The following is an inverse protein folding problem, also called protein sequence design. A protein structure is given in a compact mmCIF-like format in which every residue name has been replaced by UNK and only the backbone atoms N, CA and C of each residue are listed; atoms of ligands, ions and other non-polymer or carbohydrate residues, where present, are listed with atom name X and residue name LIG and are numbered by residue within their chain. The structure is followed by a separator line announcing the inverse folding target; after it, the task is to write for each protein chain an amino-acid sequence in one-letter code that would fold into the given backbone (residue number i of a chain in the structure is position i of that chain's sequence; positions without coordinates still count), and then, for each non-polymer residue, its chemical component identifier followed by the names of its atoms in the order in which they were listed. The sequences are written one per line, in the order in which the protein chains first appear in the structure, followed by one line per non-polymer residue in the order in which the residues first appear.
data_IF_071098313396
#
_entry.id   IF_071098313396
#
_cell.length_a   1.000
_cell.length_b   1.000
_cell.length_c   1.000
_cell.angle_alpha   90.00
_cell.angle_beta   90.00
_cell.angle_gamma   90.00
#
_symmetry.space_group_name_H-M   'P 1'
#
loop_
_entity.id
_entity.type
_entity.pdbx_description
1 polymer ?
#
# COMPACT_ATOMS: atom_id res chain seq x y z
N UNK A 1 5.75 -48.41 56.65
CA UNK A 1 6.18 -49.90 55.92
C UNK A 1 7.35 -49.25 54.86
N UNK A 2 8.20 -49.96 54.93
CA UNK A 2 9.56 -50.06 53.96
C UNK A 2 9.84 -48.98 52.71
N UNK A 3 11.18 -48.41 53.14
CA UNK A 3 11.55 -48.27 51.74
C UNK A 3 12.50 -49.46 51.63
N UNK A 4 12.48 -48.61 49.77
CA UNK A 4 13.65 -49.60 49.23
C UNK A 4 14.06 -48.47 48.47
N UNK A 5 15.89 -48.12 48.44
CA UNK A 5 16.85 -47.78 47.34
C UNK A 5 17.33 -49.08 46.65
N UNK A 6 17.67 -49.34 45.71
CA UNK A 6 18.52 -49.86 44.67
C UNK A 6 19.73 -49.81 43.90
N UNK A 7 21.08 -49.01 44.60
CA UNK A 7 21.95 -48.63 44.28
C UNK A 7 22.79 -50.14 43.45
N UNK A 8 22.57 -50.14 42.27
CA UNK A 8 23.33 -50.95 41.37
C UNK A 8 25.01 -50.54 41.02
N UNK A 9 25.91 -50.92 42.01
CA UNK A 9 27.40 -50.86 41.38
C UNK A 9 27.90 -52.14 40.86
N UNK A 10 28.51 -51.33 39.98
CA UNK A 10 29.23 -52.12 39.06
C UNK A 10 30.13 -51.78 37.98
N UNK A 11 31.46 -51.54 38.61
CA UNK A 11 32.66 -52.73 38.03
C UNK A 11 33.63 -51.97 37.10
N UNK A 12 34.00 -51.27 37.49
CA UNK A 12 35.58 -51.00 36.54
C UNK A 12 36.35 -51.83 35.55
N UNK A 13 36.52 -51.85 34.33
CA UNK A 13 36.92 -52.33 33.68
C UNK A 13 37.81 -51.87 32.75
N UNK A 14 38.82 -51.78 33.19
CA UNK A 14 40.24 -50.74 31.76
C UNK A 14 40.49 -51.76 30.67
N UNK A 15 40.51 -50.98 29.67
CA UNK A 15 41.36 -51.66 28.91
C UNK A 15 41.61 -50.29 27.63
N UNK A 16 43.08 -50.72 27.44
CA UNK A 16 43.89 -49.76 26.89
C UNK A 16 44.38 -50.69 25.62
N UNK A 17 44.08 -49.41 23.95
CA UNK A 17 44.84 -49.64 22.94
C UNK A 17 44.51 -48.28 22.14
N UNK A 18 45.86 -48.02 21.49
CA UNK A 18 45.76 -46.88 20.58
C UNK A 18 45.78 -47.60 19.17
N UNK A 19 44.92 -46.42 18.32
CA UNK A 19 45.86 -46.06 17.04
C UNK A 19 44.58 -45.00 16.48
N UNK A 20 45.08 -43.88 15.32
CA UNK A 20 44.25 -43.12 15.14
C UNK A 20 43.19 -42.70 14.49
N UNK A 21 42.79 -42.05 13.96
CA UNK A 21 41.89 -41.10 12.92
C UNK A 21 42.32 -39.57 13.22
N UNK A 22 42.91 -39.18 12.43
CA UNK A 22 42.81 -37.68 12.19
C UNK A 22 41.97 -38.02 10.66
N UNK A 23 40.99 -36.92 11.20
CA UNK A 23 40.14 -36.14 10.24
C UNK A 23 39.78 -34.84 10.88
N UNK A 24 39.96 -33.69 9.79
CA UNK A 24 39.92 -32.26 9.51
C UNK A 24 38.73 -31.85 10.24
N UNK A 25 37.97 -31.54 11.51
CA UNK A 25 37.14 -31.02 11.74
C UNK A 25 37.56 -29.69 11.71
N UNK A 26 36.95 -28.81 10.43
CA UNK A 26 36.75 -27.34 10.10
C UNK A 26 36.06 -26.80 11.36
N UNK A 27 36.78 -25.89 12.18
CA UNK A 27 36.64 -25.46 13.35
C UNK A 27 35.77 -24.03 12.79
N UNK A 28 34.28 -24.44 12.69
CA UNK A 28 32.81 -23.40 13.26
C UNK A 28 32.92 -22.83 14.02
N UNK A 29 33.59 -21.69 13.85
CA UNK A 29 33.82 -20.75 14.72
C UNK A 29 32.41 -20.39 15.57
N UNK A 30 31.94 -20.81 16.23
CA UNK A 30 30.87 -21.08 18.12
C UNK A 30 31.91 -19.44 18.08
N UNK A 31 30.99 -18.51 17.52
CA UNK A 31 30.76 -16.96 18.49
C UNK A 31 30.10 -16.80 19.65
N UNK A 32 30.33 -17.53 20.19
CA UNK A 32 30.05 -17.56 21.87
C UNK A 32 30.94 -16.13 22.11
N UNK A 33 30.15 -15.57 23.21
CA UNK A 33 30.55 -14.07 23.54
C UNK A 33 31.54 -14.49 24.69
N UNK A 34 32.75 -14.29 24.55
CA UNK A 34 33.83 -15.23 25.63
C UNK A 34 34.40 -14.07 26.67
N UNK A 35 33.52 -13.82 26.90
CA UNK A 35 33.32 -13.43 28.24
C UNK A 35 31.66 -12.86 28.97
N UNK A 36 30.63 -13.93 28.66
CA UNK A 36 29.77 -13.79 29.17
C UNK A 36 28.80 -12.73 29.36
N UNK A 37 29.11 -11.30 28.50
CA UNK A 37 28.34 -10.90 28.32
C UNK A 37 27.23 -10.94 26.89
N UNK A 38 26.18 -10.54 27.14
CA UNK A 38 24.98 -10.81 25.97
C UNK A 38 25.41 -10.03 24.83
N UNK A 39 25.52 -11.06 23.69
CA UNK A 39 25.77 -10.78 21.85
C UNK A 39 24.91 -9.72 21.76
N UNK A 40 25.31 -8.75 21.35
CA UNK A 40 24.72 -7.41 20.79
C UNK A 40 24.13 -7.13 19.21
N UNK A 41 23.37 -7.33 19.08
CA UNK A 41 22.72 -7.61 17.88
C UNK A 41 21.59 -6.30 17.81
N UNK A 42 22.01 -5.43 16.29
CA UNK A 42 21.87 -4.24 15.90
C UNK A 42 20.76 -4.69 14.85
N UNK A 43 19.23 -3.89 15.00
CA UNK A 43 18.43 -4.21 13.98
C UNK A 43 17.93 -2.96 13.41
N UNK A 44 18.24 -2.51 12.07
CA UNK A 44 17.27 -0.95 11.89
C UNK A 44 16.01 -0.90 11.22
N UNK A 45 15.66 0.26 11.22
CA UNK A 45 14.36 0.26 10.29
C UNK A 45 13.76 1.54 10.21
N UNK A 46 12.68 2.07 9.89
CA UNK A 46 11.75 3.03 9.74
C UNK A 46 10.69 2.71 11.03
N UNK A 47 10.25 1.37 10.95
CA UNK A 47 9.15 0.93 11.64
C UNK A 47 7.90 2.01 11.78
N UNK A 48 7.49 2.50 10.81
CA UNK A 48 6.27 3.45 10.11
C UNK A 48 5.04 2.24 9.92
N UNK A 49 3.74 2.88 10.80
CA UNK A 49 2.68 1.99 11.20
C UNK A 49 3.25 0.68 11.80
N UNK A 50 3.68 0.69 12.78
CA UNK A 50 4.69 -0.54 13.43
C UNK A 50 3.38 -2.02 14.03
N UNK A 51 3.86 -2.67 13.25
CA UNK A 51 2.81 -3.45 12.95
C UNK A 51 3.82 -5.51 12.89
N UNK A 52 2.71 -6.15 13.17
CA UNK A 52 3.31 -7.44 13.68
C UNK A 52 4.54 -8.10 12.74
N UNK A 53 4.57 -7.87 11.20
CA UNK A 53 5.81 -7.91 10.41
C UNK A 53 6.77 -7.35 10.81
N UNK A 54 6.97 -6.63 11.97
CA UNK A 54 8.29 -5.55 12.14
C UNK A 54 8.72 -6.19 13.82
N UNK A 55 7.55 -6.56 14.35
CA UNK A 55 7.84 -7.33 15.56
C UNK A 55 8.40 -8.75 15.32
N UNK A 56 8.00 -9.32 14.45
CA UNK A 56 8.25 -10.96 13.65
C UNK A 56 9.77 -10.69 13.82
N UNK A 57 10.29 -9.55 12.97
CA UNK A 57 11.76 -9.30 12.14
C UNK A 57 12.47 -9.27 13.61
N UNK A 58 12.14 -8.81 14.94
CA UNK A 58 12.57 -8.41 15.44
C UNK A 58 13.22 -9.34 16.97
N UNK A 59 11.70 -10.35 16.55
CA UNK A 59 11.74 -11.71 17.12
C UNK A 59 12.64 -12.34 16.85
N UNK A 60 13.15 -12.83 15.42
CA UNK A 60 14.02 -13.73 14.94
C UNK A 60 15.33 -12.47 15.44
N UNK A 61 15.56 -11.64 15.20
CA UNK A 61 16.75 -10.75 15.19
C UNK A 61 17.35 -11.07 17.09
N UNK A 62 16.16 -10.72 17.93
CA UNK A 62 16.57 -10.81 19.79
C UNK A 62 16.83 -12.90 19.39
N UNK A 63 15.78 -13.74 18.75
CA UNK A 63 16.58 -15.14 19.18
C UNK A 63 17.82 -15.79 18.40
N UNK A 64 18.72 -14.96 17.49
CA UNK A 64 19.72 -15.41 16.98
C UNK A 64 20.69 -16.11 17.93
N UNK A 65 20.57 -15.56 19.22
CA UNK A 65 21.95 -15.93 20.16
C UNK A 65 21.08 -16.71 21.24
N UNK A 66 21.41 -17.47 21.94
CA UNK A 66 20.69 -17.69 23.42
C UNK A 66 20.62 -16.77 24.51
N UNK A 67 21.93 -15.57 24.46
CA UNK A 67 21.79 -14.79 25.30
C UNK A 67 22.15 -13.02 24.56
N UNK A 68 20.55 -12.79 24.04
CA UNK A 68 21.00 -11.97 22.77
C UNK A 68 20.37 -10.35 23.88
N UNK A 69 21.01 -9.16 23.45
CA UNK A 69 20.63 -7.86 23.89
C UNK A 69 20.33 -7.34 22.66
N UNK A 70 19.35 -6.85 22.00
CA UNK A 70 18.59 -6.39 21.03
C UNK A 70 18.79 -5.10 21.06
N UNK A 71 19.59 -3.96 20.19
CA UNK A 71 19.53 -2.60 19.98
C UNK A 71 18.38 -2.56 18.40
N UNK A 72 17.43 -1.65 18.88
CA UNK A 72 16.75 -1.40 17.24
C UNK A 72 17.09 0.66 17.43
N UNK A 73 17.61 0.39 15.84
CA UNK A 73 17.73 2.09 15.34
C UNK A 73 16.58 2.13 14.55
N UNK A 74 16.28 3.55 14.65
CA UNK A 74 15.13 3.86 14.02
C UNK A 74 15.60 5.42 13.61
N UNK A 75 15.32 5.32 11.96
CA UNK A 75 15.89 6.82 11.18
C UNK A 75 14.67 7.85 11.51
N UNK A 76 15.40 8.93 11.53
CA UNK A 76 14.53 10.06 11.87
C UNK A 76 13.90 10.13 10.28
N UNK A 77 12.80 11.39 10.35
CA UNK A 77 12.13 11.82 9.64
C UNK A 77 12.47 12.67 8.12
N UNK A 78 13.38 13.12 8.89
CA UNK A 78 14.26 14.08 7.84
C UNK A 78 15.03 13.30 6.75
N UNK A 79 16.03 11.90 7.64
CA UNK A 79 16.30 11.41 6.88
C UNK A 79 15.89 10.39 5.63
N UNK A 80 14.38 9.68 6.35
CA UNK A 80 13.77 8.85 6.07
C UNK A 80 13.12 9.88 5.03
N UNK A 81 13.05 10.66 4.70
CA UNK A 81 12.17 11.60 3.77
C UNK A 81 13.13 11.70 2.31
N UNK A 82 14.24 12.19 2.77
CA UNK A 82 15.75 12.22 1.77
C UNK A 82 15.50 11.08 0.70
N UNK A 83 15.40 9.71 1.67
CA UNK A 83 15.86 8.48 0.81
C UNK A 83 15.15 7.78 0.87
N UNK A 84 14.12 7.35 1.74
CA UNK A 84 12.61 7.10 1.18
C UNK A 84 11.47 7.34 0.63
N UNK A 85 11.13 8.24 1.78
CA UNK A 85 9.66 8.67 0.91
C UNK A 85 8.81 9.24 2.62
N UNK A 86 7.52 9.63 2.55
CA UNK A 86 7.27 10.40 3.40
C UNK A 86 6.40 9.00 4.44
N UNK A 87 6.28 9.48 5.96
CA UNK A 87 6.22 8.00 7.16
C UNK A 87 4.67 8.83 7.33
N UNK A 88 3.97 7.99 7.27
CA UNK A 88 2.32 8.05 8.34
C UNK A 88 2.66 8.80 9.94
N UNK A 89 3.39 7.68 10.49
CA UNK A 89 3.73 8.12 11.85
C UNK A 89 4.84 9.37 11.89
N UNK A 90 4.92 10.07 12.80
CA UNK A 90 6.38 11.04 13.03
C UNK A 90 7.16 10.09 13.73
N UNK A 91 8.67 10.51 13.89
CA UNK A 91 9.61 10.07 14.39
C UNK A 91 9.58 9.11 15.70
N UNK A 92 8.69 10.04 16.71
CA UNK A 92 8.73 10.52 18.22
C UNK A 92 7.24 9.47 18.36
N UNK A 93 6.36 9.11 17.53
CA UNK A 93 5.61 8.12 17.83
C UNK A 93 6.44 6.72 16.97
N UNK A 94 7.26 6.46 16.09
CA UNK A 94 7.84 5.36 15.88
C UNK A 94 8.87 4.82 16.81
N UNK A 95 9.89 5.98 18.05
CA UNK A 95 11.02 5.39 18.63
C UNK A 95 9.85 4.97 19.71
N UNK A 96 8.77 5.28 20.03
CA UNK A 96 7.50 5.21 21.55
C UNK A 96 7.27 3.70 21.16
N UNK A 97 6.43 3.32 19.32
CA UNK A 97 6.26 2.25 19.33
C UNK A 97 7.01 1.03 19.46
N UNK A 98 8.57 0.92 19.64
CA UNK A 98 9.52 0.37 19.34
C UNK A 98 9.65 0.07 21.01
N UNK A 99 9.98 1.38 22.00
CA UNK A 99 9.91 0.73 23.32
C UNK A 99 8.79 0.03 23.52
N UNK A 100 7.76 -0.05 23.42
CA UNK A 100 6.67 -1.09 23.50
C UNK A 100 6.59 -2.39 22.82
N UNK A 101 7.79 -2.85 21.82
CA UNK A 101 8.17 -4.31 21.56
C UNK A 101 8.61 -5.13 22.36
N UNK A 102 7.99 -5.97 23.07
CA UNK A 102 8.58 -7.21 23.54
C UNK A 102 9.85 -7.40 23.46
N UNK A 103 10.62 -7.68 22.46
CA UNK A 103 11.98 -8.08 21.94
C UNK A 103 13.03 -6.98 21.99
N UNK A 104 12.56 -5.93 21.74
CA UNK A 104 13.45 -4.58 22.18
C UNK A 104 13.73 -4.32 23.32
N UNK A 105 15.66 -4.73 23.46
CA UNK A 105 15.90 -4.02 24.60
C UNK A 105 16.43 -2.62 25.00
N UNK A 106 16.78 -2.00 23.65
CA UNK A 106 17.38 -0.65 23.29
C UNK A 106 17.30 0.01 22.54
N UNK A 107 16.15 1.22 22.58
CA UNK A 107 16.29 1.82 20.80
C UNK A 107 17.18 3.20 21.13
N UNK A 108 17.46 3.01 19.78
CA UNK A 108 18.31 4.29 19.39
C UNK A 108 17.70 4.90 18.20
N UNK A 109 17.57 6.24 18.53
CA UNK A 109 16.82 7.46 17.85
C UNK A 109 17.67 7.98 16.76
N UNK A 110 17.38 8.54 15.78
CA UNK A 110 18.46 9.25 14.76
C UNK A 110 19.48 8.15 13.86
N UNK A 111 18.68 6.77 13.95
CA UNK A 111 19.59 5.98 13.56
C UNK A 111 20.73 6.48 12.38
N UNK A 112 22.10 6.33 11.51
CA UNK A 112 22.35 6.74 10.69
C UNK A 112 21.53 5.57 9.58
N UNK A 113 21.73 6.43 7.89
CA UNK A 113 21.27 5.87 7.00
C UNK A 113 22.45 4.49 6.77
N UNK A 114 23.20 4.72 6.51
CA UNK A 114 24.57 3.65 6.24
C UNK A 114 25.32 3.44 7.54
N UNK A 115 25.38 2.26 7.72
CA UNK A 115 26.76 2.14 9.34
C UNK A 115 28.03 2.39 9.11
N UNK A 116 28.45 3.24 9.48
CA UNK A 116 29.87 3.37 10.00
C UNK A 116 30.52 2.76 11.24
N UNK A 117 31.70 2.61 10.74
CA UNK A 117 32.73 1.22 11.79
C UNK A 117 32.62 2.26 13.29
N UNK A 118 32.48 3.25 13.03
CA UNK A 118 32.50 3.86 14.06
C UNK A 118 31.25 4.14 15.10
N UNK A 119 30.06 3.97 14.41
CA UNK A 119 28.45 3.73 15.43
C UNK A 119 28.70 2.28 15.84
N UNK A 120 29.74 1.27 14.84
CA UNK A 120 29.23 -0.19 15.02
C UNK A 120 30.25 -0.43 16.57
N UNK A 121 31.44 0.62 16.46
CA UNK A 121 32.38 0.63 17.65
C UNK A 121 30.99 1.59 18.79
N UNK A 122 30.93 2.19 18.54
CA UNK A 122 30.37 3.40 19.62
C UNK A 122 29.14 2.19 20.68
N UNK A 123 28.75 1.45 19.96
CA UNK A 123 27.25 1.08 20.36
C UNK A 123 27.76 -0.59 20.48
N UNK A 124 28.80 -0.38 20.48
CA UNK A 124 29.69 -2.29 20.68
C UNK A 124 28.81 -3.64 19.98
N UNK A 125 28.24 -3.01 18.68
CA UNK A 125 27.82 -3.74 17.93
C UNK A 125 28.31 -5.04 17.34
N UNK A 126 28.00 -6.56 18.03
CA UNK A 126 28.28 -7.69 17.52
C UNK A 126 28.04 -8.04 16.08
N UNK A 127 26.74 -8.01 15.89
CA UNK A 127 26.02 -8.26 14.53
C UNK A 127 24.79 -7.71 14.34
N UNK A 128 24.60 -7.46 12.72
CA UNK A 128 23.52 -6.44 12.66
C UNK A 128 22.57 -7.77 11.89
N UNK A 129 21.33 -7.27 11.97
CA UNK A 129 20.45 -8.10 11.60
C UNK A 129 19.09 -7.66 10.82
N UNK A 130 19.09 -8.07 9.63
CA UNK A 130 17.55 -7.38 8.66
C UNK A 130 17.43 -8.26 7.54
N UNK A 131 16.34 -8.29 6.69
CA UNK A 131 16.10 -8.89 5.37
C UNK A 131 17.44 -9.29 4.66
N UNK A 132 17.43 -10.01 3.76
CA UNK A 132 18.75 -10.57 3.18
C UNK A 132 18.65 -9.51 1.57
N UNK A 133 17.56 -8.78 1.32
CA UNK A 133 17.63 -8.32 -0.03
C UNK A 133 18.27 -6.98 0.01
N UNK A 134 19.23 -6.96 -0.81
CA UNK A 134 19.25 -5.73 -1.03
C UNK A 134 19.09 -4.15 -0.89
N UNK A 135 19.50 -3.18 0.27
CA UNK A 135 18.09 -2.27 -0.04
C UNK A 135 19.35 -0.78 -1.01
N UNK A 136 19.06 -0.62 -2.28
CA UNK A 136 19.44 0.07 -2.58
C UNK A 136 20.28 1.37 -2.28
N UNK A 137 21.00 1.98 -2.09
CA UNK A 137 21.63 3.15 -1.50
C UNK A 137 21.31 4.11 -2.11
N UNK A 138 20.05 4.96 -1.92
CA UNK A 138 20.01 6.40 -2.70
C UNK A 138 20.79 7.16 -2.78
N UNK A 139 21.72 7.26 -1.82
CA UNK A 139 22.55 8.12 -1.24
C UNK A 139 23.83 7.98 -2.82
N UNK A 140 23.90 7.18 -3.10
CA UNK A 140 24.51 6.50 -3.93
C UNK A 140 26.24 5.99 -3.71
N UNK A 141 26.61 5.87 -2.52
CA UNK A 141 27.73 5.72 -2.44
C UNK A 141 28.02 3.65 -2.48
N UNK A 142 26.82 3.31 -2.61
CA UNK A 142 27.37 2.06 -2.73
C UNK A 142 25.68 1.27 -3.10
N UNK A 143 25.58 -0.15 -3.63
CA UNK A 143 24.53 -0.47 -3.92
C UNK A 143 23.78 -1.25 -3.38
N UNK A 144 24.11 -1.41 -2.05
CA UNK A 144 23.54 -2.03 -0.79
C UNK A 144 23.98 -1.29 0.49
N UNK A 145 23.31 -0.42 1.78
CA UNK A 145 23.52 -0.23 2.45
C UNK A 145 24.51 -0.94 3.44
N UNK A 146 23.99 -2.53 3.37
CA UNK A 146 24.52 -3.39 4.14
C UNK A 146 25.57 -4.20 4.05
N UNK A 147 26.60 -3.20 2.40
CA UNK A 147 27.68 -4.12 1.80
C UNK A 147 28.67 -4.16 2.81
N UNK A 148 28.99 -3.32 3.51
CA UNK A 148 30.42 -3.23 4.75
C UNK A 148 30.05 -4.25 5.65
N UNK A 149 28.64 -4.12 6.01
CA UNK A 149 28.82 -5.12 7.11
C UNK A 149 28.39 -6.51 6.50
N UNK A 150 27.76 -7.02 5.47
CA UNK A 150 28.17 -8.31 4.99
C UNK A 150 29.68 -8.71 4.76
N UNK A 151 30.37 -7.51 4.19
CA UNK A 151 31.93 -7.88 4.34
C UNK A 151 32.61 -8.33 5.25
N UNK A 152 32.32 -7.86 6.23
CA UNK A 152 33.29 -8.29 7.21
C UNK A 152 32.26 -9.50 8.45
N UNK A 153 31.70 -9.85 8.35
CA UNK A 153 31.14 -11.25 7.94
C UNK A 153 30.12 -10.79 9.37
N UNK A 154 29.19 -9.74 9.64
CA UNK A 154 28.40 -9.84 10.78
C UNK A 154 27.17 -9.49 10.80
N UNK A 155 26.95 -9.74 9.39
CA UNK A 155 25.48 -9.74 9.24
C UNK A 155 24.39 -10.97 8.93
N UNK A 156 23.66 -11.02 9.63
CA UNK A 156 22.10 -11.97 10.15
C UNK A 156 21.14 -11.59 9.20
N UNK A 157 20.56 -12.75 8.40
CA UNK A 157 19.43 -12.89 7.94
C UNK A 157 18.32 -12.62 8.55
N UNK A 158 17.43 -11.68 8.84
CA UNK A 158 15.68 -11.83 9.08
C UNK A 158 14.70 -12.40 7.91
N UNK A 159 14.12 -12.91 7.96
CA UNK A 159 13.04 -13.35 7.27
C UNK A 159 11.66 -12.31 7.20
N UNK A 160 11.32 -11.78 5.80
CA UNK A 160 9.95 -10.66 5.72
C UNK A 160 8.88 -11.85 6.48
N UNK A 161 7.52 -11.22 6.38
CA UNK A 161 6.78 -11.49 6.91
C UNK A 161 5.41 -11.78 5.79
N UNK A 162 5.10 -12.09 5.50
CA UNK A 162 4.39 -12.25 4.24
C UNK A 162 2.72 -11.51 4.35
N UNK A 163 2.00 -10.90 3.56
CA UNK A 163 0.45 -10.96 3.68
C UNK A 163 0.88 -9.63 5.07
N UNK A 164 1.83 -8.85 5.52
CA UNK A 164 1.66 -7.18 5.89
C UNK A 164 2.76 -6.14 5.59
N UNK A 165 2.34 -5.39 5.49
CA UNK A 165 3.59 -4.07 5.40
C UNK A 165 2.78 -2.84 5.36
N UNK A 166 3.94 -1.71 5.87
CA UNK A 166 3.18 -0.45 5.98
C UNK A 166 2.10 -0.14 4.45
N UNK A 167 3.25 0.03 3.39
CA UNK A 167 2.47 0.06 2.01
C UNK A 167 1.01 -0.82 2.17
N UNK A 168 0.78 -2.04 2.19
CA UNK A 168 -0.44 -2.59 2.30
C UNK A 168 -1.42 -2.62 3.28
N UNK A 169 -1.14 -1.50 4.90
CA UNK A 169 -1.93 -1.38 5.65
C UNK A 169 -2.50 0.21 5.14
N UNK A 170 -1.78 1.19 4.24
CA UNK A 170 -2.04 2.02 3.62
C UNK A 170 -2.88 1.88 2.72
N UNK A 171 -2.51 0.70 1.53
CA UNK A 171 -3.49 0.56 0.71
C UNK A 171 -4.49 -0.26 0.66
N UNK A 172 -4.95 -0.61 2.18
CA UNK A 172 -6.27 -1.06 2.52
C UNK A 172 -7.16 -0.08 2.75
N UNK A 173 -6.19 1.16 3.93
CA UNK A 173 -7.27 1.86 4.39
C UNK A 173 -7.74 3.08 2.99
N UNK A 174 -6.52 3.31 2.09
CA UNK A 174 -6.67 4.27 1.08
C UNK A 174 -8.37 3.58 0.15
N UNK A 175 -8.26 1.79 -0.06
CA UNK A 175 -8.81 1.19 -1.06
C UNK A 175 -10.61 1.62 -0.33
N UNK A 176 -10.51 1.41 0.97
CA UNK A 176 -11.38 2.10 1.41
C UNK A 176 -11.87 3.50 2.05
N UNK A 177 -11.58 4.56 1.24
CA UNK A 177 -11.47 5.67 1.54
C UNK A 177 -12.49 6.54 0.73
N UNK A 178 -13.20 6.36 -0.54
CA UNK A 178 -13.97 6.12 -1.18
C UNK A 178 -15.41 6.17 -0.40
N UNK A 179 -15.41 4.78 0.14
CA UNK A 179 -16.54 4.28 0.95
C UNK A 179 -16.88 5.09 2.23
N UNK A 180 -16.20 5.21 2.96
CA UNK A 180 -15.58 6.21 3.99
C UNK A 180 -16.41 7.30 3.81
N UNK A 181 -15.65 8.02 2.72
CA UNK A 181 -16.48 9.47 2.53
C UNK A 181 -17.77 9.26 2.30
N UNK A 182 -18.13 7.82 1.60
CA UNK A 182 -19.93 8.33 1.17
C UNK A 182 -20.71 7.97 2.08
N UNK A 183 -20.06 6.76 3.34
CA UNK A 183 -20.60 7.06 4.51
C UNK A 183 -20.83 7.62 5.31
N UNK A 184 -20.33 8.98 5.34
CA UNK A 184 -19.93 9.83 6.70
C UNK A 184 -20.88 10.77 5.51
N UNK A 185 -20.60 11.38 3.86
CA UNK A 185 -21.74 12.00 3.71
C UNK A 185 -23.18 11.76 3.65
N UNK A 186 -23.55 10.43 3.97
CA UNK A 186 -24.75 9.89 3.79
C UNK A 186 -25.25 10.09 5.10
N UNK A 187 -24.20 10.11 6.47
CA UNK A 187 -25.08 10.27 7.64
C UNK A 187 -24.62 12.28 7.99
N UNK A 188 -24.69 13.03 7.01
CA UNK A 188 -24.61 14.42 7.36
C UNK A 188 -23.28 14.92 7.82
N UNK A 189 -22.43 14.54 7.73
CA UNK A 189 -21.02 14.54 7.75
C UNK A 189 -20.67 15.82 6.72
N UNK A 190 -19.99 17.06 6.84
CA UNK A 190 -19.59 18.27 6.51
C UNK A 190 -18.45 17.48 5.26
N UNK A 191 -17.72 17.74 4.33
CA UNK A 191 -16.88 17.84 3.50
C UNK A 191 -15.83 17.58 4.17
N UNK A 192 -15.85 19.38 4.62
CA UNK A 192 -14.47 20.03 5.12
C UNK A 192 -14.04 19.40 6.68
N UNK A 193 -14.88 18.62 7.18
CA UNK A 193 -14.39 17.80 8.44
C UNK A 193 -13.63 16.54 8.01
N UNK A 194 -13.42 16.22 7.05
CA UNK A 194 -13.37 15.19 6.53
C UNK A 194 -11.73 15.08 5.35
N UNK A 195 -11.47 16.55 5.36
CA UNK A 195 -10.73 16.94 4.51
C UNK A 195 -11.23 17.08 3.23
N UNK A 196 -12.48 16.17 1.93
CA UNK A 196 -12.61 16.01 0.94
C UNK A 196 -12.85 17.48 -0.13
N UNK A 197 -12.52 17.52 -0.70
CA UNK A 197 -12.31 18.49 -2.10
C UNK A 197 -13.92 18.29 -2.86
N UNK A 198 -14.31 19.45 -3.30
CA UNK A 198 -15.75 19.48 -3.68
C UNK A 198 -15.73 18.96 -4.53
N UNK A 199 -14.90 18.49 -5.71
CA UNK A 199 -14.68 18.10 -6.93
C UNK A 199 -14.77 16.22 -6.65
N UNK A 200 -14.28 15.97 -5.41
CA UNK A 200 -14.01 14.22 -4.91
C UNK A 200 -15.62 14.51 -4.52
N UNK A 201 -15.97 15.14 -3.68
CA UNK A 201 -17.03 14.71 -3.35
C UNK A 201 -18.28 14.63 -4.21
N UNK A 202 -18.40 15.80 -5.39
CA UNK A 202 -19.22 15.35 -6.29
C UNK A 202 -19.56 14.08 -7.66
N UNK A 203 -18.09 14.16 -7.77
CA UNK A 203 -17.82 12.84 -7.80
C UNK A 203 -18.10 11.68 -7.91
N UNK A 204 -18.02 11.68 -6.06
CA UNK A 204 -18.42 10.33 -5.78
C UNK A 204 -20.37 10.24 -5.15
N UNK A 205 -20.88 11.59 -5.17
CA UNK A 205 -22.28 11.80 -5.42
C UNK A 205 -22.56 11.53 -6.41
N UNK A 206 -22.22 11.61 -7.51
CA UNK A 206 -22.36 11.16 -8.98
C UNK A 206 -22.09 9.55 -9.40
N UNK A 207 -21.39 9.42 -8.96
CA UNK A 207 -21.37 7.72 -8.85
C UNK A 207 -21.89 6.95 -8.15
N UNK A 208 -22.47 7.31 -6.99
CA UNK A 208 -23.49 7.06 -6.04
C UNK A 208 -25.05 6.73 -7.18
N UNK A 209 -24.93 7.94 -7.59
CA UNK A 209 -26.69 7.75 -8.06
C UNK A 209 -26.25 6.91 -9.72
N UNK A 210 -25.09 6.65 -10.17
CA UNK A 210 -25.51 5.89 -11.50
C UNK A 210 -25.55 4.31 -11.17
N UNK A 211 -24.69 4.29 -10.02
CA UNK A 211 -24.54 3.16 -9.55
C UNK A 211 -26.43 2.61 -8.61
N UNK A 212 -26.83 3.43 -8.18
CA UNK A 212 -28.53 3.48 -7.14
C UNK A 212 -28.72 3.35 -8.96
N UNK A 213 -29.07 3.58 -10.19
CA UNK A 213 -29.66 3.71 -11.02
C UNK A 213 -29.33 2.34 -12.07
N UNK A 214 -28.26 1.90 -11.78
CA UNK A 214 -27.54 0.65 -12.55
C UNK A 214 -28.50 -0.83 -11.79
N UNK A 215 -28.58 -0.50 -10.29
CA UNK A 215 -29.00 -1.76 -9.40
C UNK A 215 -30.78 -1.47 -9.84
N UNK A 216 -31.17 -0.38 -9.81
CA UNK A 216 -32.83 -0.18 -10.31
C UNK A 216 -32.66 -0.97 -11.49
N UNK A 217 -32.02 -0.83 -12.64
CA UNK A 217 -32.37 -1.08 -13.78
C UNK A 217 -31.71 -2.58 -14.09
N UNK A 218 -31.14 -3.48 -13.36
CA UNK A 218 -30.33 -4.96 -12.96
C UNK A 218 -31.87 -5.30 -12.28
N UNK A 219 -32.40 -4.75 -11.00
CA UNK A 219 -33.77 -5.40 -10.45
C UNK A 219 -34.83 -5.27 -11.32
N UNK A 220 -34.96 -4.59 -11.90
CA UNK A 220 -36.30 -4.00 -13.63
C UNK A 220 -36.31 -5.01 -14.42
N UNK A 221 -34.74 -5.66 -14.86
CA UNK A 221 -34.54 -6.44 -15.76
C UNK A 221 -34.58 -7.94 -15.26
N UNK A 222 -34.35 -8.23 -13.67
CA UNK A 222 -34.75 -9.08 -13.57
C UNK A 222 -35.88 -9.85 -12.92
N UNK A 223 -36.89 -8.67 -12.56
CA UNK A 223 -38.68 -8.29 -12.67
C UNK A 223 -38.84 -9.09 -14.41
N UNK A 224 -38.50 -8.46 -15.06
CA UNK A 224 -38.94 -8.67 -16.67
C UNK A 224 -38.83 -10.00 -17.04
N UNK A 225 -37.57 -10.58 -16.52
CA UNK A 225 -36.97 -11.99 -17.28
C UNK A 225 -37.95 -12.88 -16.50
N UNK A 226 -38.24 -12.45 -15.08
CA UNK A 226 -38.92 -13.31 -13.80
C UNK A 226 -40.66 -13.32 -14.93
N UNK A 227 -40.88 -12.45 -14.71
CA UNK A 227 -43.15 -12.32 -15.57
C UNK A 227 -42.60 -13.24 -17.29
N UNK A 228 -41.45 -12.63 -17.96
CA UNK A 228 -41.24 -13.75 -19.04
C UNK A 228 -41.40 -14.97 -18.73
N UNK A 229 -40.93 -15.43 -17.59
CA UNK A 229 -40.75 -16.96 -17.32
C UNK A 229 -41.99 -17.48 -16.82
N UNK A 230 -42.72 -16.74 -15.72
CA UNK A 230 -44.49 -16.75 -15.29
C UNK A 230 -45.25 -17.00 -16.25
N UNK A 231 -45.54 -16.00 -17.03
CA UNK A 231 -46.25 -15.90 -18.02
C UNK A 231 -45.91 -16.57 -19.20
N UNK A 232 -45.61 -18.02 -19.06
CA UNK A 232 -45.46 -18.98 -20.43
C UNK A 232 -46.33 -18.60 -21.65
N UNK A 233 -45.52 -17.51 -22.53
CA UNK A 233 -45.78 -16.44 -23.32
C UNK A 233 -44.62 -17.00 -24.40
N UNK A 234 -45.41 -17.05 -25.71
CA UNK A 234 -45.22 -17.45 -27.21
C UNK A 234 -44.00 -16.49 -27.52
N UNK A 235 -42.83 -17.06 -27.18
CA UNK A 235 -41.76 -16.01 -27.60
C UNK A 235 -41.92 -15.44 -29.26
N UNK A 236 -42.75 -15.56 -30.08
CA UNK A 236 -42.85 -14.82 -31.04
C UNK A 236 -43.50 -13.35 -30.94
N UNK A 237 -44.93 -13.45 -30.08
CA UNK A 237 -45.58 -12.23 -29.41
C UNK A 237 -44.61 -11.47 -28.84
N UNK A 238 -43.78 -11.85 -27.85
CA UNK A 238 -43.14 -11.05 -27.53
C UNK A 238 -41.63 -10.07 -28.25
N UNK A 239 -40.88 -11.15 -28.65
CA UNK A 239 -40.29 -10.65 -29.94
C UNK A 239 -40.97 -9.44 -30.98
N UNK A 240 -42.10 -9.41 -31.11
CA UNK A 240 -42.69 -8.44 -32.50
C UNK A 240 -43.34 -7.22 -31.68
N UNK A 241 -43.35 -7.92 -30.68
CA UNK A 241 -43.60 -6.31 -29.21
C UNK A 241 -42.13 -5.91 -28.96
N UNK A 242 -41.60 -6.22 -28.89
CA UNK A 242 -39.74 -5.84 -28.59
C UNK A 242 -39.17 -5.12 -29.48
N UNK A 243 -39.48 -5.98 -30.76
CA UNK A 243 -39.13 -5.14 -31.81
C UNK A 243 -39.94 -3.37 -32.78
N UNK A 244 -41.80 -3.97 -32.28
CA UNK A 244 -41.99 -2.28 -31.71
C UNK A 244 -42.07 -1.53 -31.01
N UNK A 245 -41.49 -1.84 -29.74
CA UNK A 245 -41.18 -0.92 -28.76
C UNK A 245 -39.99 -0.14 -29.07
N UNK A 246 -38.73 -1.11 -29.42
CA UNK A 246 -37.48 -0.68 -29.87
C UNK A 246 -37.42 0.26 -31.05
N UNK A 247 -38.83 0.34 -32.42
CA UNK A 247 -38.76 0.76 -33.67
C UNK A 247 -39.36 1.97 -32.83
N UNK A 248 -40.68 1.98 -32.22
CA UNK A 248 -41.29 2.96 -31.68
C UNK A 248 -39.90 4.65 -30.53
N UNK A 249 -39.16 3.43 -30.08
CA UNK A 249 -37.93 4.62 -29.29
C UNK A 249 -37.15 4.97 -30.15
N UNK A 250 -36.56 4.08 -31.06
CA UNK A 250 -35.80 4.53 -32.13
C UNK A 250 -36.14 5.86 -32.83
N UNK A 251 -37.43 5.34 -33.06
CA UNK A 251 -38.18 6.67 -34.31
C UNK A 251 -38.31 7.90 -33.27
N UNK A 252 -38.88 8.13 -31.95
CA UNK A 252 -38.73 9.14 -31.16
C UNK A 252 -37.43 9.09 -30.50
N UNK A 253 -36.13 8.41 -30.82
CA UNK A 253 -34.60 9.16 -30.72
C UNK A 253 -34.33 9.89 -32.09
N UNK A 254 -34.40 8.95 -33.21
CA UNK A 254 -34.24 10.10 -34.22
C UNK A 254 -34.82 11.43 -34.65
N UNK A 255 -36.64 11.28 -33.97
CA UNK A 255 -37.26 12.70 -34.36
C UNK A 255 -36.73 13.83 -33.52
N UNK A 256 -36.10 13.30 -31.96
CA UNK A 256 -35.66 13.73 -31.15
C UNK A 256 -34.03 14.35 -31.80
N UNK A 257 -33.42 13.77 -31.78
CA UNK A 257 -32.09 14.07 -33.14
C UNK A 257 -32.13 14.83 -34.40
N UNK A 258 -33.45 14.97 -34.98
CA UNK A 258 -33.66 15.43 -36.33
C UNK A 258 -33.88 16.80 -35.78
N UNK A 259 -34.79 17.10 -34.76
CA UNK A 259 -35.22 18.33 -33.94
C UNK A 259 -33.99 19.03 -33.38
N UNK A 260 -33.21 18.44 -32.88
CA UNK A 260 -32.35 18.86 -32.37
C UNK A 260 -31.01 19.21 -33.78
N UNK A 261 -30.83 18.63 -34.28
CA UNK A 261 -30.50 18.69 -35.69
C UNK A 261 -30.71 19.98 -36.49
N UNK A 262 -32.39 20.03 -36.99
CA UNK A 262 -32.77 21.45 -37.40
C UNK A 262 -32.46 22.60 -36.29
N UNK A 263 -32.88 22.19 -35.11
CA UNK A 263 -32.72 23.34 -34.15
C UNK A 263 -31.16 24.18 -33.98
N UNK A 264 -30.48 22.91 -34.54
CA UNK A 264 -28.59 23.36 -34.31
C UNK A 264 -28.41 24.17 -36.17
N UNK A 265 -28.70 23.59 -36.45
CA UNK A 265 -28.97 24.33 -38.21
C UNK A 265 -29.15 25.30 -38.30
N UNK A 266 -30.90 25.62 -37.95
CA UNK A 266 -31.20 26.93 -37.88
C UNK A 266 -30.52 28.04 -37.18
N UNK A 267 -30.01 27.62 -35.93
CA UNK A 267 -29.37 28.77 -34.99
C UNK A 267 -27.89 29.44 -35.77
N UNK A 268 -27.28 28.38 -36.93
CA UNK A 268 -26.49 28.25 -37.16
C UNK A 268 -26.51 28.96 -38.61
N UNK A 269 -27.64 29.32 -39.26
CA UNK A 269 -27.92 29.42 -40.33
C UNK A 269 -28.74 31.23 -40.04
N UNK A 270 -29.30 31.65 -39.02
CA UNK A 270 -29.77 32.87 -38.13
C UNK A 270 -28.33 33.79 -37.70
N UNK A 271 -26.92 32.42 -37.46
CA UNK A 271 -25.43 33.22 -37.14
C UNK A 271 -25.30 33.87 -39.02
N UNK A 272 -25.51 32.98 -39.92
CA UNK A 272 -25.27 33.60 -40.93
C UNK A 272 -25.62 34.65 -41.34
N UNK A 273 -26.72 34.35 -41.13
CA UNK A 273 -27.77 35.42 -42.17
C UNK A 273 -27.79 36.87 -41.36
N UNK A 274 -27.47 36.62 -39.98
CA UNK A 274 -26.77 38.11 -39.07
C UNK A 274 -25.85 38.83 -39.35
N UNK A 275 -24.40 37.97 -39.87
CA UNK A 275 -23.31 38.50 -40.53
C UNK A 275 -23.27 39.05 -41.84
N UNK A 276 -24.18 38.33 -43.16
CA UNK A 276 -24.27 38.75 -43.78
C UNK A 276 -25.80 40.19 -44.23
N UNK A 277 -26.30 40.57 -43.54
CA UNK A 277 -27.42 41.71 -42.73
C UNK A 277 -26.36 42.75 -42.48
N UNK A 278 -25.28 42.35 -41.13
CA UNK A 278 -24.44 43.58 -40.99
C UNK A 278 -23.24 44.02 -42.65
N UNK A 279 -22.87 43.26 -43.38
CA UNK A 279 -22.54 43.49 -44.79
C UNK A 279 -23.44 44.67 -45.78
N UNK A 280 -24.79 44.58 -45.60
CA UNK A 280 -25.36 44.80 -46.40
C UNK A 280 -25.70 46.50 -45.97
N UNK A 281 -26.11 46.48 -44.29
CA UNK A 281 -26.31 47.84 -43.91
C UNK A 281 -25.18 48.78 -44.12
N UNK A 282 -23.77 48.19 -44.27
CA UNK A 282 -22.98 49.74 -44.62
C UNK A 282 -22.56 49.60 -45.81
N UNK A 283 -23.34 49.36 -46.68
CA UNK A 283 -23.72 49.46 -47.92
C UNK A 283 -24.43 50.84 -48.75
N UNK A 284 -25.85 50.81 -47.86
CA UNK A 284 -26.89 51.11 -48.55
C UNK A 284 -27.00 53.11 -48.01
N UNK A 285 -26.03 53.35 -46.98
CA UNK A 285 -25.69 54.58 -46.89
C UNK A 285 -24.92 55.38 -47.48
N UNK A 286 -24.63 55.44 -48.68
CA UNK A 286 -23.71 56.14 -49.65
C UNK A 286 -24.83 56.37 -51.08
N UNK A 287 -25.33 57.83 -50.95
CA UNK A 287 -25.57 58.54 -52.48
C UNK A 287 -25.01 60.08 -52.11
N UNK A 288 -25.12 61.03 -53.46
CA UNK A 288 -23.73 61.46 -53.14
C UNK A 288 -23.95 62.99 -53.48
N UNK A 289 -23.25 64.06 -53.21
CA UNK A 289 -23.30 65.29 -53.78
C UNK A 289 -21.79 65.94 -53.54
N UNK A 290 -20.82 65.84 -54.66
CA UNK A 290 -21.06 66.84 -55.99
C UNK A 290 -20.26 67.95 -55.50
N UNK A 291 -18.85 67.90 -55.50
CA UNK A 291 -18.54 69.18 -56.25
C UNK A 291 -18.92 70.87 -55.61
N UNK A 292 -17.94 71.29 -54.70
CA UNK A 292 -17.09 72.52 -55.38
C UNK A 292 -16.07 73.17 -54.14
#
# INVERSE_FOLDING_TARGET
MARVSSSRKRMLHTNSNKKGDEVAATATASATASDGRPVRVYADGIFDLFHFGHARALEQAKLLFPNTYLLVGCCNDDLTRRYKGKTVMNQEERYESLRHCKWVDEVIPDAPWVLTPEFIEKHQIDYVAHDALPYADTSGASNDVYEFVKKIGKFKETKRTDGVSTSDLIMRIVKDYNQYVMRNLARGYSRKDMGVSYVKEKQLQVNMKINKLRETVKAQQEKLQTVAKTAGINHEEWLANADRWVAGFLEKFEEHCHVMETAIKDRIQERLGRQAGKGIAAGLMRQPVAAA
#
